data_IF_973737523036
#
_entry.id   IF_973737523036
#
_cell.length_a   1.000
_cell.length_b   1.000
_cell.length_c   1.000
_cell.angle_alpha   90.00
_cell.angle_beta   90.00
_cell.angle_gamma   90.00
#
_symmetry.space_group_name_H-M   'P 1'
#
loop_
_entity.id
_entity.type
_entity.pdbx_description
1 polymer ?
#
# COMPACT_ATOMS: atom_id res chain seq x y z
N UNK A 1 3.13 25.47 -14.77
CA UNK A 1 3.72 24.92 -14.20
C UNK A 1 3.53 23.21 -15.04
N UNK A 2 2.64 22.64 -15.63
CA UNK A 2 2.69 21.70 -16.02
C UNK A 2 2.74 21.44 -17.66
N UNK A 3 2.76 22.62 -18.31
CA UNK A 3 3.66 22.73 -19.69
C UNK A 3 5.07 23.07 -19.49
N UNK A 4 5.32 23.67 -18.42
CA UNK A 4 7.07 23.75 -18.49
C UNK A 4 7.61 22.14 -17.95
N UNK A 5 7.22 21.11 -16.98
CA UNK A 5 7.61 20.07 -16.67
C UNK A 5 7.33 19.44 -18.04
N UNK A 6 6.12 18.99 -18.66
CA UNK A 6 6.01 19.11 -20.39
C UNK A 6 7.15 19.01 -21.37
N UNK A 7 7.65 20.21 -21.49
CA UNK A 7 8.61 20.17 -22.02
C UNK A 7 10.62 20.45 -21.54
N UNK A 8 10.20 19.64 -20.15
CA UNK A 8 11.48 18.76 -19.59
C UNK A 8 11.22 17.36 -19.42
N UNK A 9 10.45 17.15 -19.88
CA UNK A 9 10.40 15.37 -19.73
C UNK A 9 11.56 14.81 -20.22
N UNK A 10 12.27 13.87 -19.62
CA UNK A 10 13.28 13.13 -20.22
C UNK A 10 14.69 13.63 -19.81
N UNK A 11 14.63 14.76 -18.81
CA UNK A 11 15.82 15.50 -17.74
C UNK A 11 15.81 15.02 -16.50
N UNK A 12 16.68 15.27 -15.94
CA UNK A 12 16.90 15.37 -14.25
C UNK A 12 16.42 16.39 -13.81
N UNK A 13 15.71 15.99 -12.51
CA UNK A 13 14.75 16.78 -11.95
C UNK A 13 15.67 17.98 -10.85
N UNK A 14 14.98 19.44 -11.03
CA UNK A 14 16.17 19.81 -10.40
C UNK A 14 15.50 19.99 -8.84
N UNK A 15 16.41 20.80 -7.92
CA UNK A 15 15.59 20.70 -6.20
C UNK A 15 13.98 21.34 -6.08
N UNK A 16 13.44 22.27 -6.80
CA UNK A 16 12.44 22.78 -6.99
C UNK A 16 11.91 22.34 -7.76
N UNK A 17 11.79 20.76 -8.66
CA UNK A 17 10.54 20.05 -8.96
C UNK A 17 10.68 18.75 -8.31
N UNK A 18 11.13 18.85 -7.44
CA UNK A 18 11.02 17.61 -5.69
C UNK A 18 10.01 18.10 -4.80
N UNK A 19 9.50 17.29 -4.28
CA UNK A 19 8.79 17.20 -3.43
C UNK A 19 9.17 17.49 -2.17
N UNK A 20 8.51 18.32 -1.33
CA UNK A 20 9.12 18.96 0.40
C UNK A 20 8.28 17.26 0.88
N UNK A 21 9.11 16.36 1.25
CA UNK A 21 9.26 15.42 2.26
C UNK A 21 8.13 16.03 3.97
N UNK A 22 9.41 16.93 3.87
CA UNK A 22 9.36 17.30 5.37
C UNK A 22 7.36 17.84 5.63
N UNK A 23 7.17 18.97 4.16
CA UNK A 23 6.10 19.57 4.27
C UNK A 23 5.19 18.80 4.22
N UNK A 24 4.90 17.50 3.35
CA UNK A 24 4.02 16.67 3.03
C UNK A 24 3.41 15.46 4.22
N UNK A 25 4.65 15.21 4.86
CA UNK A 25 4.40 14.54 6.19
C UNK A 25 3.63 15.20 7.26
N UNK A 26 4.05 16.50 7.52
CA UNK A 26 3.44 17.30 8.88
C UNK A 26 1.87 17.57 8.26
N UNK A 27 1.48 18.26 6.95
CA UNK A 27 0.07 18.04 5.93
C UNK A 27 -0.62 16.76 6.37
N UNK A 28 -0.40 15.53 6.26
CA UNK A 28 -0.58 14.38 6.30
C UNK A 28 -1.07 14.35 7.91
N UNK A 29 -0.68 15.21 9.04
CA UNK A 29 -1.08 14.69 10.58
C UNK A 29 -1.31 16.10 10.81
N UNK A 30 -1.88 17.14 10.74
CA UNK A 30 -2.00 18.55 10.67
C UNK A 30 -3.16 19.31 9.94
N UNK A 31 -3.15 18.56 8.83
CA UNK A 31 -4.39 19.55 7.82
C UNK A 31 -5.85 18.28 8.09
N UNK A 32 -6.47 19.03 8.11
CA UNK A 32 -8.15 18.42 8.23
C UNK A 32 -8.89 18.99 7.08
N UNK A 33 -9.35 18.02 6.79
CA UNK A 33 -10.14 18.16 5.26
C UNK A 33 -11.44 18.87 5.27
N UNK A 34 -11.27 20.23 4.73
CA UNK A 34 -12.64 20.21 4.13
C UNK A 34 -13.96 19.13 3.51
N UNK A 35 -14.73 18.87 4.43
CA UNK A 35 -15.56 17.78 3.60
C UNK A 35 -17.12 18.47 2.49
N UNK A 36 -16.89 20.18 2.94
CA UNK A 36 -17.72 21.22 1.67
C UNK A 36 -16.99 21.02 0.11
N UNK A 37 -15.89 21.10 -0.20
CA UNK A 37 -14.98 20.79 -0.72
C UNK A 37 -14.96 18.78 -1.42
N UNK A 38 -15.70 18.84 -2.20
CA UNK A 38 -15.33 17.38 -3.13
C UNK A 38 -14.14 16.68 -3.44
N UNK A 39 -12.92 17.33 -3.85
CA UNK A 39 -11.89 16.82 -4.02
C UNK A 39 -11.28 16.32 -3.01
N UNK A 40 -11.62 16.93 -1.75
CA UNK A 40 -11.06 16.85 -0.22
C UNK A 40 -11.82 15.75 0.68
N UNK A 41 -12.69 14.81 -0.22
CA UNK A 41 -13.73 13.86 0.62
C UNK A 41 -12.93 12.15 -0.07
N UNK A 42 -13.40 11.49 0.90
CA UNK A 42 -13.02 10.21 0.66
C UNK A 42 -13.95 9.39 -0.71
N UNK A 43 -12.82 9.47 -1.77
CA UNK A 43 -13.44 8.71 -2.92
C UNK A 43 -12.75 7.72 -3.48
N UNK A 44 -13.04 6.52 -3.64
CA UNK A 44 -12.30 5.46 -4.17
C UNK A 44 -12.56 5.17 -5.71
N UNK A 45 -11.70 5.29 -6.60
CA UNK A 45 -11.27 5.20 -7.70
C UNK A 45 -11.49 3.77 -8.03
N UNK A 46 -10.44 3.15 -9.20
CA UNK A 46 -10.82 1.80 -9.75
C UNK A 46 -10.67 0.83 -8.16
N UNK A 47 -9.56 0.97 -7.62
CA UNK A 47 -9.22 0.53 -6.63
C UNK A 47 -9.27 0.62 -5.28
N UNK A 48 -8.92 1.86 -4.72
CA UNK A 48 -8.56 2.43 -3.23
C UNK A 48 -8.72 4.30 -3.51
N UNK A 49 -8.43 5.05 -2.46
CA UNK A 49 -8.33 6.47 -1.92
C UNK A 49 -7.08 6.55 -2.55
N UNK A 50 -6.87 7.84 -3.48
CA UNK A 50 -5.78 8.73 -3.88
C UNK A 50 -5.95 10.02 -3.36
N UNK A 51 -4.74 10.48 -3.16
CA UNK A 51 -4.71 12.08 -3.09
C UNK A 51 -3.37 12.47 -2.11
N UNK A 52 -2.99 13.95 -1.90
CA UNK A 52 -1.95 13.89 -1.27
C UNK A 52 -2.05 15.37 0.03
N UNK A 53 -1.33 14.50 0.73
CA UNK A 53 -1.61 15.49 1.76
C UNK A 53 -1.65 17.17 2.03
N UNK A 54 -0.96 17.43 0.71
CA UNK A 54 -0.57 18.84 0.51
C UNK A 54 -2.25 19.70 0.07
N UNK A 55 -2.84 18.55 -0.49
CA UNK A 55 -3.92 18.90 -1.39
C UNK A 55 -5.09 18.44 -0.43
N UNK A 56 -4.97 18.40 1.11
CA UNK A 56 -6.15 18.06 2.02
C UNK A 56 -6.72 16.89 1.19
N UNK A 57 -6.33 15.93 0.70
CA UNK A 57 -6.90 14.49 0.12
C UNK A 57 -6.64 13.49 0.78
N UNK A 58 -5.27 13.58 1.26
CA UNK A 58 -4.68 12.04 1.81
C UNK A 58 -4.27 12.26 3.42
N UNK A 59 -5.14 12.83 4.59
CA UNK A 59 -4.44 13.11 5.52
C UNK A 59 -4.79 11.97 6.55
N UNK A 60 -4.18 11.88 7.86
CA UNK A 60 -4.96 10.96 9.11
C UNK A 60 -6.28 10.84 9.21
N UNK A 61 -7.04 12.02 8.90
CA UNK A 61 -8.36 11.61 9.26
C UNK A 61 -8.63 10.92 8.15
N UNK A 62 -8.82 10.70 7.11
CA UNK A 62 -8.94 10.10 5.57
C UNK A 62 -8.87 8.51 5.69
N UNK A 63 -7.28 8.29 6.62
CA UNK A 63 -6.84 6.97 6.59
C UNK A 63 -7.63 6.34 8.36
N UNK A 64 -7.79 7.21 8.93
CA UNK A 64 -8.79 6.47 10.29
C UNK A 64 -10.10 6.38 9.85
N UNK A 65 -10.50 7.00 9.26
CA UNK A 65 -12.08 7.15 8.56
C UNK A 65 -12.29 5.34 7.76
N UNK A 66 -11.29 5.51 6.52
CA UNK A 66 -11.37 4.70 5.70
C UNK A 66 -11.52 3.24 6.62
N UNK A 67 -10.36 3.14 7.25
CA UNK A 67 -9.76 2.00 8.08
C UNK A 67 -10.86 1.12 9.02
N UNK A 68 -11.51 2.46 9.75
CA UNK A 68 -13.02 2.00 10.46
C UNK A 68 -13.82 1.49 9.67
N UNK A 69 -14.01 1.86 8.43
CA UNK A 69 -15.18 1.47 7.22
C UNK A 69 -14.84 0.13 6.73
N UNK A 70 -13.18 -0.14 6.65
CA UNK A 70 -13.38 -1.37 6.18
C UNK A 70 -13.27 -2.85 7.42
N UNK A 71 -13.06 -2.02 8.23
CA UNK A 71 -13.42 -2.78 9.80
C UNK A 71 -15.03 -3.33 9.85
N UNK A 72 -15.87 -2.23 9.55
CA UNK A 72 -17.08 -2.58 9.58
C UNK A 72 -17.56 -3.20 8.18
N UNK A 73 -17.13 -3.26 7.36
CA UNK A 73 -17.63 -3.84 6.12
C UNK A 73 -16.96 -5.29 6.24
N UNK A 74 -15.99 -5.51 6.96
CA UNK A 74 -15.47 -7.16 7.36
C UNK A 74 -16.50 -7.47 8.24
N UNK A 75 -17.01 -6.73 9.21
CA UNK A 75 -18.02 -7.29 10.03
C UNK A 75 -19.39 -7.67 9.14
N UNK A 76 -19.84 -6.54 8.45
CA UNK A 76 -20.93 -7.28 7.45
C UNK A 76 -20.85 -8.24 6.61
N UNK A 77 -19.85 -8.76 6.16
CA UNK A 77 -19.51 -9.50 4.80
C UNK A 77 -18.59 -10.92 5.91
N UNK A 78 -18.69 -10.54 7.10
CA UNK A 78 -18.68 -12.31 8.17
C UNK A 78 -17.02 -12.16 7.65
N UNK A 79 -16.28 -11.57 7.23
CA UNK A 79 -14.82 -11.47 7.15
C UNK A 79 -14.23 -11.25 8.97
N UNK A 80 -13.36 -12.58 9.26
CA UNK A 80 -13.01 -12.74 10.77
C UNK A 80 -11.38 -13.19 10.44
N UNK A 81 -11.13 -13.69 9.67
CA UNK A 81 -9.71 -14.18 9.04
C UNK A 81 -8.84 -12.64 9.29
N UNK A 82 -7.05 -13.42 9.36
CA UNK A 82 -6.27 -11.61 9.41
C UNK A 82 -6.48 -10.93 8.15
N UNK A 83 -6.19 -10.33 8.61
CA UNK A 83 -5.80 -8.52 7.66
C UNK A 83 -4.32 -9.10 7.13
N UNK A 84 -3.81 -8.81 5.91
CA UNK A 84 -2.51 -8.62 5.74
C UNK A 84 -2.59 -7.12 5.31
N UNK A 85 -1.31 -6.44 5.65
CA UNK A 85 -1.20 -5.24 5.44
C UNK A 85 0.30 -4.92 4.74
N UNK A 86 0.47 -3.81 3.66
CA UNK A 86 1.44 -3.88 3.66
C UNK A 86 1.48 -2.28 2.48
N UNK A 87 2.94 -1.96 2.26
CA UNK A 87 3.04 -0.67 2.02
C UNK A 87 4.00 -0.76 0.64
N UNK A 88 4.14 0.51 0.18
CA UNK A 88 4.93 0.68 -1.00
C UNK A 88 6.14 1.80 -0.32
N UNK A 89 6.62 2.56 -1.11
CA UNK A 89 7.95 3.08 -1.27
C UNK A 89 7.85 5.07 -0.83
N UNK A 90 6.66 5.31 -1.16
CA UNK A 90 5.98 6.51 -1.29
C UNK A 90 6.05 7.15 0.39
N UNK A 91 6.42 8.54 0.20
CA UNK A 91 6.55 8.88 1.72
C UNK A 91 5.51 8.81 2.84
N UNK A 92 4.46 9.28 2.34
CA UNK A 92 2.72 9.02 2.78
C UNK A 92 2.21 7.68 3.38
N UNK A 93 2.83 6.33 2.57
CA UNK A 93 3.21 5.02 3.17
C UNK A 93 2.85 4.53 4.59
N UNK A 94 4.15 5.18 4.56
CA UNK A 94 4.40 4.61 6.45
C UNK A 94 3.62 5.05 7.13
N UNK A 95 3.31 6.63 7.34
CA UNK A 95 2.32 6.64 8.20
C UNK A 95 0.79 6.46 8.05
N UNK A 96 0.26 6.40 6.91
CA UNK A 96 -0.89 5.69 6.46
C UNK A 96 -0.97 4.02 7.21
N UNK A 97 0.12 3.50 6.86
CA UNK A 97 0.28 2.20 7.59
C UNK A 97 -0.24 1.99 9.32
N UNK A 98 0.63 2.96 9.59
CA UNK A 98 0.71 2.82 11.04
C UNK A 98 -0.08 3.60 11.66
N UNK A 99 -1.02 5.05 11.05
CA UNK A 99 -2.29 5.26 11.34
C UNK A 99 -3.27 4.14 11.33
N UNK A 100 -3.48 3.32 10.24
CA UNK A 100 -4.57 2.01 10.04
C UNK A 100 -3.90 0.91 11.34
N UNK A 101 -3.14 0.81 11.51
CA UNK A 101 -2.45 -0.11 12.91
C UNK A 101 -3.19 0.04 13.84
N UNK A 102 -3.23 1.39 14.04
CA UNK A 102 -3.70 2.14 15.45
C UNK A 102 -5.50 1.45 15.53
N UNK A 103 -6.22 1.84 14.26
CA UNK A 103 -7.61 1.75 14.11
C UNK A 103 -7.84 -0.32 14.12
N UNK A 104 -6.92 -0.96 13.32
CA UNK A 104 -6.87 -2.00 13.18
C UNK A 104 -7.08 -3.16 14.65
N UNK A 105 -6.08 -2.42 15.15
CA UNK A 105 -5.55 -3.22 16.71
C UNK A 105 -6.79 -2.55 18.27
N UNK A 106 -7.15 -1.14 17.76
CA UNK A 106 -8.18 -1.17 18.53
C UNK A 106 -10.01 -2.02 18.06
N UNK A 107 -10.22 -1.94 17.19
CA UNK A 107 -11.24 -2.88 16.74
C UNK A 107 -10.85 -4.62 16.55
N UNK A 108 -9.37 -5.00 17.35
CA UNK A 108 -9.65 -6.24 18.07
C UNK A 108 -9.24 -7.32 16.36
N UNK A 109 -8.69 -6.76 15.26
CA UNK A 109 -8.76 -7.39 14.03
C UNK A 109 -7.41 -7.47 14.20
N UNK A 110 -7.50 -9.06 13.88
CA UNK A 110 -5.65 -9.36 13.60
C UNK A 110 -5.10 -9.34 12.79
N UNK A 111 -4.51 -8.41 12.58
CA UNK A 111 -3.37 -8.14 11.45
C UNK A 111 -1.67 -8.65 11.41
N UNK A 112 -1.43 -8.94 9.94
CA UNK A 112 -0.04 -9.34 9.74
C UNK A 112 1.05 -8.06 9.00
N UNK A 113 1.23 -7.39 9.69
CA UNK A 113 2.43 -6.93 9.17
C UNK A 113 4.15 -7.25 8.47
N UNK A 114 4.61 -6.56 7.71
CA UNK A 114 5.96 -6.92 7.00
C UNK A 114 6.83 -7.67 7.95
N UNK A 115 7.45 -8.75 7.97
CA UNK A 115 8.34 -8.91 9.37
C UNK A 115 9.63 -8.90 9.10
N UNK A 116 10.06 -7.99 7.88
CA UNK A 116 11.27 -7.52 7.57
C UNK A 116 11.61 -6.01 7.52
N UNK A 117 10.10 -5.38 8.08
CA UNK A 117 9.90 -3.93 8.08
C UNK A 117 10.14 -3.02 6.19
N UNK A 118 9.90 -4.35 5.58
CA UNK A 118 10.03 -3.60 4.42
C UNK A 118 9.19 -3.43 3.94
N UNK A 119 9.07 -3.17 2.04
CA UNK A 119 8.15 -2.69 1.20
C UNK A 119 7.33 -3.75 0.75
N UNK A 120 6.29 -4.16 0.69
CA UNK A 120 5.34 -5.07 -0.16
C UNK A 120 4.62 -4.78 -1.37
N UNK A 121 4.98 -5.39 -2.55
CA UNK A 121 4.42 -5.10 -3.96
C UNK A 121 3.09 -5.34 -3.51
N UNK A 122 2.09 -4.96 -4.39
CA UNK A 122 0.69 -5.45 -4.32
C UNK A 122 0.73 -7.06 -4.87
N UNK A 123 1.28 -7.27 -5.90
CA UNK A 123 0.93 -8.96 -6.03
C UNK A 123 1.61 -9.40 -4.61
N UNK A 124 2.70 -9.19 -4.05
CA UNK A 124 3.16 -10.41 -2.92
C UNK A 124 1.71 -10.32 -1.76
N UNK A 125 1.32 -8.63 -1.97
CA UNK A 125 0.47 -9.01 -0.80
C UNK A 125 -0.96 -9.80 -1.19
N UNK A 126 -1.46 -9.15 -2.45
CA UNK A 126 -2.63 -10.69 -2.98
C UNK A 126 -2.24 -11.97 -3.03
N UNK A 127 -0.96 -12.47 -3.24
CA UNK A 127 -0.62 -13.62 -3.19
C UNK A 127 -0.58 -14.31 -1.97
N UNK A 128 -0.76 -13.73 -0.87
CA UNK A 128 -0.48 -13.87 0.75
C UNK A 128 -2.02 -13.64 0.95
N UNK A 129 -3.02 -13.18 0.53
CA UNK A 129 -4.31 -13.33 0.58
C UNK A 129 -4.91 -14.56 0.02
N UNK A 130 -4.66 -14.55 -1.14
CA UNK A 130 -5.07 -16.23 -1.88
C UNK A 130 -4.13 -17.33 -1.12
N UNK A 131 -3.17 -17.34 -0.86
CA UNK A 131 -2.39 -18.39 -0.80
C UNK A 131 -2.75 -19.13 1.04
N UNK A 132 -2.83 -17.90 2.06
CA UNK A 132 -3.70 -18.41 3.23
C UNK A 132 -5.01 -19.09 2.84
N UNK A 133 -6.36 -18.38 2.17
CA UNK A 133 -7.29 -18.75 1.75
C UNK A 133 -7.24 -20.23 1.01
N UNK A 134 -6.13 -20.67 0.38
CA UNK A 134 -6.36 -21.53 -0.62
C UNK A 134 -5.48 -22.80 0.35
N UNK A 135 -4.95 -22.71 1.22
CA UNK A 135 -4.44 -23.42 2.17
C UNK A 135 -5.36 -23.70 3.59
N UNK A 136 -5.73 -23.51 4.09
CA UNK A 136 -6.72 -23.04 4.96
C UNK A 136 -7.45 -23.85 5.32
N UNK A 137 -7.80 -24.67 5.87
CA UNK A 137 -8.91 -25.92 6.33
C UNK A 137 -10.43 -25.00 6.10
N UNK A 138 -11.02 -26.50 5.53
CA UNK A 138 -12.78 -25.54 5.17
C UNK A 138 -12.94 -25.17 6.82
N UNK A 139 -13.52 -24.10 6.63
CA UNK A 139 -14.42 -23.71 7.65
C UNK A 139 -13.43 -22.17 8.37
N UNK A 140 -12.10 -22.31 8.06
CA UNK A 140 -11.15 -20.79 8.55
C UNK A 140 -11.94 -20.08 8.12
N UNK A 141 -11.70 -18.76 8.99
CA UNK A 141 -11.94 -17.78 8.15
C UNK A 141 -11.40 -16.89 7.62
N UNK A 142 -11.98 -16.77 6.05
CA UNK A 142 -11.15 -15.71 5.00
C UNK A 142 -10.02 -14.76 5.18
N UNK A 143 -8.85 -14.74 4.97
CA UNK A 143 -7.82 -13.34 4.95
C UNK A 143 -8.12 -12.60 3.97
N UNK A 144 -7.77 -11.26 4.11
CA UNK A 144 -8.08 -10.03 3.31
C UNK A 144 -7.18 -8.82 3.32
N UNK A 145 -6.81 -7.83 3.08
CA UNK A 145 -5.71 -7.00 3.00
C UNK A 145 -6.18 -5.67 2.54
N UNK A 146 -4.96 -4.65 2.87
CA UNK A 146 -5.07 -3.42 2.80
C UNK A 146 -3.70 -3.31 2.16
N UNK A 147 -3.48 -2.57 0.70
CA UNK A 147 -2.54 -2.12 0.00
C UNK A 147 -2.03 -0.81 0.29
N UNK A 148 -1.18 -0.18 0.93
CA UNK A 148 -0.97 1.53 1.20
C UNK A 148 0.02 1.57 -0.49
N UNK A 149 -0.46 2.26 -1.04
CA UNK A 149 0.26 2.49 -2.44
C UNK A 149 -0.49 3.53 -3.17
N UNK A 150 -0.23 4.46 -3.72
CA UNK A 150 -1.14 5.18 -4.74
C UNK A 150 -0.51 4.70 -6.02
N UNK A 151 0.21 3.29 -6.03
CA UNK A 151 1.16 2.55 -7.62
C UNK A 151 2.07 3.60 -8.36
N UNK A 152 1.59 3.93 -8.94
CA UNK A 152 2.80 4.80 -10.03
C UNK A 152 2.85 6.41 -9.89
N UNK A 153 1.97 6.82 -8.99
CA UNK A 153 1.94 8.33 -8.90
C UNK A 153 2.75 8.90 -8.51
N UNK A 154 2.75 10.36 -8.77
CA UNK A 154 3.90 11.23 -8.20
C UNK A 154 4.47 11.41 -6.52
N UNK A 155 5.51 11.30 -6.43
CA UNK A 155 5.91 11.09 -4.75
C UNK A 155 4.88 12.29 -3.67
N UNK A 156 4.47 12.98 -4.38
CA UNK A 156 3.31 13.83 -3.28
C UNK A 156 1.95 13.23 -2.92
N UNK A 157 1.92 12.08 -3.44
CA UNK A 157 0.70 11.22 -3.16
C UNK A 157 0.91 10.04 -2.65
N UNK A 158 -0.35 10.18 -2.03
CA UNK A 158 -0.30 8.55 -1.01
C UNK A 158 -1.87 7.52 -1.71
N UNK A 159 -1.07 6.63 -1.22
CA UNK A 159 -2.94 5.75 -1.29
C UNK A 159 -3.30 4.70 -0.61
N UNK A 160 -4.45 4.18 -0.75
CA UNK A 160 -5.23 3.29 0.44
C UNK A 160 -6.07 2.20 -0.26
N UNK A 161 -5.59 1.08 -0.15
CA UNK A 161 -6.46 0.22 -1.37
C UNK A 161 -6.86 -1.03 -0.42
N UNK A 162 -8.06 -1.32 -0.79
CA UNK A 162 -8.77 -2.52 0.00
C UNK A 162 -9.01 -3.68 -1.11
N UNK A 163 -8.45 -5.19 -0.24
CA UNK A 163 -8.43 -6.38 -0.77
C UNK A 163 -9.16 -7.30 -0.49
N UNK A 164 -10.47 -7.98 -0.70
CA UNK A 164 -11.02 -8.77 -0.03
C UNK A 164 -10.76 -9.95 -0.63
N UNK A 165 -11.06 -11.09 0.24
CA UNK A 165 -10.94 -12.19 0.57
C UNK A 165 -10.00 -13.03 -1.52
N UNK A 166 -10.71 -12.83 -2.16
CA UNK A 166 -10.38 -12.93 -3.58
C UNK A 166 -9.30 -12.55 -3.93
N UNK A 167 -8.10 -11.50 -3.18
CA UNK A 167 -6.95 -11.05 -3.06
C UNK A 167 -6.53 -9.78 -4.17
N UNK A 168 -7.89 -9.77 -5.32
CA UNK A 168 -7.54 -8.75 -5.93
C UNK A 168 -8.96 -7.38 -5.64
N UNK A 169 -8.75 -6.60 -5.96
CA UNK A 169 -9.11 -4.91 -6.19
C UNK A 169 -10.60 -5.06 -5.97
N UNK A 170 -10.63 -4.47 -4.92
CA UNK A 170 -12.74 -4.45 -4.30
C UNK A 170 -13.26 -4.26 -5.05
N UNK A 171 -14.48 -4.47 -6.23
CA UNK A 171 -15.30 -4.27 -6.33
C UNK A 171 -16.09 -2.74 -6.00
N UNK A 172 -17.10 -2.65 -6.77
CA UNK A 172 -17.66 -1.17 -6.91
C UNK A 172 -18.62 -0.57 -5.59
N UNK A 173 -19.30 -2.31 -5.34
CA UNK A 173 -20.46 -2.36 -4.57
C UNK A 173 -19.77 -2.18 -2.92
N UNK A 174 -18.30 -2.81 -2.97
CA UNK A 174 -17.76 -2.57 -1.49
C UNK A 174 -16.75 -1.62 -1.32
N UNK A 175 -16.25 -0.72 -2.49
CA UNK A 175 -15.47 0.36 -2.88
C UNK A 175 -16.33 1.36 -2.36
N UNK A 176 -17.31 1.39 -2.85
CA UNK A 176 -18.76 2.30 -3.03
C UNK A 176 -19.70 2.57 -1.41
N UNK A 177 -19.53 1.64 -0.54
CA UNK A 177 -19.88 1.80 0.68
C UNK A 177 -18.38 1.77 2.10
N UNK A 178 -17.58 1.47 1.31
CA UNK A 178 -16.51 1.96 2.04
C UNK A 178 -16.43 3.01 2.05
N UNK A 179 -16.37 4.04 1.42
CA UNK A 179 -16.25 5.57 0.80
C UNK A 179 -17.44 6.47 1.65
N UNK A 180 -18.38 5.83 1.27
CA UNK A 180 -19.78 6.62 1.99
C UNK A 180 -19.56 6.40 3.27
N UNK A 181 -19.31 5.34 4.02
CA UNK A 181 -19.26 4.93 5.48
C UNK A 181 -18.21 5.77 5.82
N UNK A 182 -16.90 6.37 5.26
CA UNK A 182 -15.87 6.68 5.52
C UNK A 182 -16.27 7.91 5.36
N UNK A 183 -16.42 8.88 4.57
CA UNK A 183 -17.25 10.39 4.95
C UNK A 183 -17.98 10.70 5.72
N UNK A 184 -19.10 9.45 6.03
CA UNK A 184 -20.06 9.60 7.23
C UNK A 184 -19.32 9.96 8.36
N UNK A 185 -18.01 9.24 8.65
CA UNK A 185 -17.04 9.14 10.35
C UNK A 185 -16.50 10.45 10.37
N UNK A 186 -16.09 10.81 8.97
CA UNK A 186 -15.36 12.46 8.48
C UNK A 186 -16.26 13.55 8.90
N UNK A 187 -17.64 13.78 8.50
CA UNK A 187 -18.65 14.35 9.27
C UNK A 187 -19.28 14.65 10.35
N UNK A 188 -19.17 13.42 10.90
CA UNK A 188 -19.22 13.03 12.23
C UNK A 188 -17.99 13.67 13.16
N UNK A 189 -17.03 14.06 12.81
CA UNK A 189 -15.59 14.55 13.59
C UNK A 189 -15.03 13.50 13.84
N UNK A 190 -15.32 12.08 13.00
CA UNK A 190 -14.55 10.51 13.63
C UNK A 190 -14.90 10.19 14.75
N UNK A 191 -15.96 10.84 15.09
CA UNK A 191 -16.78 9.72 16.32
C UNK A 191 -17.23 8.56 15.83
N UNK A 192 -16.61 7.13 16.81
CA UNK A 192 -16.87 6.36 15.96
C UNK A 192 -15.88 5.42 15.60
N UNK A 193 -14.81 6.24 15.50
CA UNK A 193 -13.10 5.37 15.05
C UNK A 193 -12.89 5.47 16.49
N UNK A 194 -12.26 4.44 16.84
CA UNK A 194 -11.76 3.56 17.62
C UNK A 194 -10.29 3.69 17.61
N UNK A 195 -9.73 3.83 18.02
CA UNK A 195 -8.32 3.81 17.97
C UNK A 195 -7.00 3.88 19.29
N UNK A 196 -6.15 3.15 18.96
CA UNK A 196 -5.24 2.63 20.48
C UNK A 196 -3.39 3.82 19.72
N UNK A 197 -2.86 4.35 20.62
CA UNK A 197 -1.54 4.62 20.38
C UNK A 197 -1.02 3.79 19.59
N UNK A 198 -0.04 3.95 18.51
CA UNK A 198 1.03 3.26 17.26
C UNK A 198 1.69 1.94 18.40
N UNK A 199 2.32 2.56 19.40
CA UNK A 199 3.20 1.48 19.92
C UNK A 199 2.55 0.42 20.80
N UNK A 200 1.28 1.00 21.42
CA UNK A 200 0.56 -0.24 21.84
C UNK A 200 -0.16 -1.03 20.42
N UNK A 201 -0.52 -0.98 19.24
CA UNK A 201 -0.93 -1.37 18.23
C UNK A 201 -0.11 -2.06 17.68
N UNK A 202 1.36 -1.82 17.50
CA UNK A 202 2.44 -2.54 17.17
C UNK A 202 2.63 -4.06 18.63
N UNK A 203 2.27 -3.58 19.41
CA UNK A 203 2.68 -4.58 20.47
C UNK A 203 1.07 -5.46 20.94
N UNK A 204 0.08 -5.13 20.57
CA UNK A 204 -0.86 -6.11 20.44
C UNK A 204 -0.96 -7.24 20.33
N UNK A 205 -1.45 -8.50 21.02
CA UNK A 205 -1.67 -9.45 20.76
C UNK A 205 -2.23 -10.03 19.11
N UNK A 206 -2.77 -8.89 18.83
CA UNK A 206 -3.84 -9.20 17.69
C UNK A 206 -2.61 -8.63 16.55
N UNK A 207 -2.12 -8.21 16.67
CA UNK A 207 -0.82 -7.88 15.69
C UNK A 207 0.91 -9.14 15.45
N UNK A 208 0.29 -9.58 14.56
CA UNK A 208 1.27 -10.38 13.77
C UNK A 208 2.19 -9.72 12.74
N UNK A 209 3.19 -11.36 12.82
CA UNK A 209 4.70 -10.69 11.72
C UNK A 209 4.32 -11.64 10.33
N UNK A 210 4.65 -10.92 9.27
CA UNK A 210 4.53 -12.15 7.75
C UNK A 210 5.49 -12.12 6.61
N UNK A 211 6.92 -13.11 6.56
CA UNK A 211 7.36 -12.80 5.65
C UNK A 211 6.84 -12.75 3.93
N UNK A 212 6.50 -11.50 3.76
CA UNK A 212 5.88 -11.23 2.31
C UNK A 212 6.85 -11.77 1.20
N UNK A 213 7.84 -11.65 1.01
CA UNK A 213 9.05 -11.46 0.49
C UNK A 213 9.16 -13.06 0.26
N UNK A 214 9.78 -14.25 1.43
CA UNK A 214 9.74 -15.59 1.32
C UNK A 214 8.63 -15.94 1.01
N UNK A 215 7.58 -15.93 1.33
CA UNK A 215 6.65 -16.41 0.87
C UNK A 215 6.12 -16.43 -1.05
N UNK A 216 6.27 -14.86 -1.36
CA UNK A 216 6.04 -15.06 -2.69
C UNK A 216 6.92 -16.09 -3.40
N UNK A 217 8.49 -15.29 -3.14
CA UNK A 217 9.52 -15.29 -3.97
C UNK A 217 9.54 -17.44 -4.23
N UNK A 218 9.22 -18.08 -3.42
CA UNK A 218 9.45 -19.29 -2.86
C UNK A 218 8.25 -19.84 -3.70
N UNK A 219 7.08 -19.24 -4.19
CA UNK A 219 5.84 -20.01 -4.58
C UNK A 219 5.71 -19.49 -6.15
N UNK A 220 6.99 -19.01 -6.38
CA UNK A 220 7.12 -18.68 -7.55
C UNK A 220 7.26 -20.02 -9.10
N UNK A 221 7.53 -20.96 -8.22
CA UNK A 221 7.71 -22.04 -9.10
C UNK A 221 6.34 -23.30 -9.18
N UNK A 222 5.45 -22.60 -8.93
CA UNK A 222 3.74 -23.08 -8.95
C UNK A 222 3.32 -22.46 -10.22
N UNK A 223 3.63 -21.15 -10.54
CA UNK A 223 3.41 -20.22 -11.77
C UNK A 223 4.48 -19.73 -12.88
N UNK A 224 5.59 -20.29 -12.80
CA UNK A 224 6.63 -20.04 -13.54
C UNK A 224 7.55 -21.44 -13.66
N UNK A 225 7.91 -21.86 -15.21
CA UNK A 225 8.83 -22.38 -15.52
C UNK A 225 10.37 -22.11 -15.18
N UNK A 226 10.86 -22.02 -13.58
CA UNK A 226 12.46 -21.38 -13.66
C UNK A 226 13.43 -22.00 -13.65
N UNK A 227 13.24 -23.45 -14.29
CA UNK A 227 14.85 -24.23 -14.62
C UNK A 227 15.18 -23.98 -16.11
N UNK A 228 13.65 -23.93 -16.93
CA UNK A 228 13.62 -23.84 -17.98
C UNK A 228 14.48 -21.90 -18.49
N UNK A 229 13.78 -21.26 -17.30
CA UNK A 229 14.15 -19.74 -17.61
C UNK A 229 16.27 -19.93 -17.12
N UNK A 230 16.04 -20.29 -16.10
CA UNK A 230 17.97 -20.73 -15.28
C UNK A 230 18.71 -21.46 -16.82
N UNK A 231 17.93 -22.45 -17.39
CA UNK A 231 18.65 -23.37 -18.52
C UNK A 231 18.85 -23.01 -19.69
N UNK A 232 18.01 -21.71 -19.86
CA UNK A 232 18.48 -20.53 -21.32
C UNK A 232 19.87 -19.49 -20.80
N UNK A 233 19.94 -19.19 -20.00
CA UNK A 233 21.18 -18.68 -19.24
C UNK A 233 20.74 -17.32 -20.08
N UNK A 234 19.72 -16.73 -20.00
CA UNK A 234 19.33 -15.33 -20.58
C UNK A 234 19.91 -13.93 -19.18
N UNK A 235 20.40 -13.10 -19.57
CA UNK A 235 20.92 -12.25 -18.66
C UNK A 235 19.86 -11.50 -18.47
N UNK A 236 19.05 -11.04 -17.31
CA UNK A 236 18.11 -10.37 -16.91
C UNK A 236 18.86 -9.07 -16.33
N UNK A 237 18.74 -8.34 -16.61
CA UNK A 237 18.45 -6.61 -15.88
C UNK A 237 16.72 -6.71 -15.00
N UNK A 238 16.89 -6.03 -13.82
CA UNK A 238 15.98 -5.87 -13.30
C UNK A 238 15.95 -4.30 -12.36
N UNK A 239 15.17 -3.50 -13.02
CA UNK A 239 15.15 -2.44 -12.32
C UNK A 239 13.40 -2.02 -11.58
N UNK A 240 13.70 -1.56 -10.23
CA UNK A 240 12.77 -1.39 -9.45
C UNK A 240 12.11 -0.26 -9.70
N UNK A 241 13.00 0.51 -10.28
CA UNK A 241 12.01 1.98 -10.18
C UNK A 241 11.73 2.92 -9.23
N UNK A 242 12.85 2.36 -7.93
CA UNK A 242 12.03 3.08 -6.56
C UNK A 242 11.01 2.49 -5.99
N UNK A 243 10.73 1.51 -6.66
CA UNK A 243 9.79 0.73 -5.96
C UNK A 243 9.28 -0.20 -5.10
N UNK A 244 8.18 -0.83 -5.00
CA UNK A 244 8.64 -2.00 -3.50
C UNK A 244 8.91 -3.14 -3.50
N UNK A 245 9.19 -3.64 -5.21
CA UNK A 245 9.84 -4.75 -5.77
C UNK A 245 11.30 -4.98 -5.32
N UNK A 246 12.23 -3.52 -4.61
CA UNK A 246 13.19 -3.33 -4.60
C UNK A 246 14.22 -4.51 -4.30
N UNK A 247 13.92 -5.12 -3.24
CA UNK A 247 14.43 -5.99 -2.19
C UNK A 247 14.38 -7.92 -2.96
N UNK A 248 12.80 -7.48 -3.74
CA UNK A 248 12.43 -9.53 -4.47
C UNK A 248 13.14 -9.54 -5.68
N UNK A 249 13.56 -8.67 -6.40
CA UNK A 249 14.69 -9.32 -7.49
C UNK A 249 15.46 -9.57 -7.31
N UNK A 250 16.28 -9.24 -5.77
CA UNK A 250 18.19 -9.73 -5.68
C UNK A 250 17.55 -11.18 -4.92
N UNK A 251 16.47 -11.28 -4.02
CA UNK A 251 15.92 -13.24 -3.75
C UNK A 251 15.43 -13.94 -5.06
N UNK A 252 14.55 -12.88 -5.68
CA UNK A 252 14.31 -14.02 -6.70
C UNK A 252 15.40 -14.64 -7.65
N UNK A 253 16.82 -13.73 -8.30
CA UNK A 253 18.09 -14.23 -8.88
C UNK A 253 18.43 -15.13 -7.79
N UNK A 254 18.72 -14.76 -6.41
CA UNK A 254 19.58 -16.01 -5.87
C UNK A 254 18.71 -17.14 -5.78
N UNK A 255 17.61 -16.98 -4.91
CA UNK A 255 17.13 -17.99 -4.32
C UNK A 255 16.62 -19.56 -5.90
N UNK A 256 16.14 -18.63 -7.00
CA UNK A 256 16.05 -19.63 -8.31
C UNK A 256 17.46 -19.53 -8.94
N UNK A 257 18.50 -19.31 -8.91
CA UNK A 257 20.14 -19.46 -9.45
C UNK A 257 19.89 -18.67 -11.16
N UNK A 258 18.95 -17.66 -11.02
CA UNK A 258 19.07 -17.00 -12.59
C UNK A 258 20.18 -15.83 -12.44
N UNK A 259 20.23 -15.63 -13.76
CA UNK A 259 21.59 -14.80 -13.99
C UNK A 259 20.65 -13.69 -14.13
N UNK A 260 20.56 -13.02 -12.99
CA UNK A 260 19.73 -11.64 -12.89
C UNK A 260 20.19 -10.82 -12.01
N UNK A 261 20.44 -9.68 -12.29
CA UNK A 261 20.88 -8.59 -11.44
C UNK A 261 20.32 -7.16 -11.38
N UNK A 262 20.10 -6.71 -10.16
CA UNK A 262 18.78 -5.38 -10.13
C UNK A 262 20.17 -4.00 -10.59
N UNK A 263 19.86 -3.42 -11.32
CA UNK A 263 20.43 -2.33 -11.88
C UNK A 263 20.56 -0.82 -11.32
N UNK A 264 19.18 -0.94 -10.57
CA UNK A 264 19.03 0.56 -9.79
C UNK A 264 18.29 0.14 -8.88
N UNK A 265 19.09 -0.38 -7.86
CA UNK A 265 18.65 -0.34 -6.24
C UNK A 265 18.27 0.71 -5.36
N UNK A 266 17.74 1.91 -5.91
CA UNK A 266 17.79 3.04 -5.07
C UNK A 266 16.46 3.48 -4.51
N UNK A 267 15.96 3.49 -3.27
CA UNK A 267 14.35 3.89 -3.10
C UNK A 267 14.93 5.10 -2.17
N UNK A 268 14.15 6.18 -2.98
CA UNK A 268 13.92 7.58 -2.36
C UNK A 268 12.78 8.26 -2.50
N UNK A 269 12.04 8.97 -1.34
CA UNK A 269 10.66 8.78 -1.82
C UNK A 269 10.28 10.41 -2.55
N UNK A 270 11.20 11.29 -2.52
CA UNK A 270 11.15 12.29 -3.84
C UNK A 270 11.56 11.46 -4.93
N UNK A 271 12.35 10.25 -5.44
CA UNK A 271 12.61 9.91 -6.87
C UNK A 271 14.00 10.82 -7.86
N UNK A 272 14.35 11.50 -6.72
CA UNK A 272 15.36 12.90 -7.47
C UNK A 272 16.43 12.22 -8.32
N UNK A 273 16.59 10.70 -8.30
CA UNK A 273 17.94 9.83 -9.42
C UNK A 273 16.83 9.62 -10.65
N UNK A 274 15.53 9.90 -10.71
CA UNK A 274 14.68 9.45 -12.03
C UNK A 274 14.26 11.12 -12.71
N UNK A 275 14.60 10.61 -14.22
CA UNK A 275 14.11 11.69 -15.26
C UNK A 275 12.64 12.16 -14.79
N UNK A 276 12.28 13.41 -15.44
CA UNK A 276 11.19 13.71 -15.67
C UNK A 276 9.99 13.11 -16.23
N UNK A 277 8.80 12.65 -15.76
CA UNK A 277 7.85 12.34 -16.85
C UNK A 277 7.67 13.61 -18.02
N UNK A 278 6.54 13.28 -18.71
CA UNK A 278 5.43 14.59 -19.34
C UNK A 278 4.50 14.60 -18.60
N UNK A 279 4.33 13.65 -18.22
CA UNK A 279 2.80 14.01 -16.97
C UNK A 279 2.47 14.21 -15.70
N UNK A 280 3.68 13.61 -14.98
CA UNK A 280 3.98 13.45 -13.46
C UNK A 280 5.63 14.02 -13.13
#
# INVERSE_FOLDING_TARGET
MLDDMASRAGTVALPQDLVDITALLDAYFDVTPDLGDPAQRVAFGTSGHRGSSLKSSFNEPHILAITQAIVEYRGRQGITGPLFIGRDTHALSEPAQNSALEVLAANGVTVLVDARHGYTPTPALSHAILKYNREAAPGTPQADGIVVTPSHNPPGDGGFKYNPPHGGPADTDATGWIAERANQLLENGLRGVKRIPLNDALNADTTGKFDFLSSYVDDLPSVLDLDAIRNAGVRIGADPMGGASVDYWGEIGERHQLNLTVVNPTVDPQWAFMTLDWDE
#
